data_IF_505652969007
#
_entry.id   IF_505652969007
#
_cell.length_a   1.000
_cell.length_b   1.000
_cell.length_c   1.000
_cell.angle_alpha   90.00
_cell.angle_beta   90.00
_cell.angle_gamma   90.00
#
_symmetry.space_group_name_H-M   'P 1'
#
loop_
_entity.id
_entity.type
_entity.pdbx_description
1 polymer ?
#
# COMPACT_ATOMS: atom_id res chain seq x y z
N UNK A 1 52.75 -33.62 -1.35
CA UNK A 1 52.70 -32.38 -0.74
C UNK A 1 51.97 -31.65 -1.36
N UNK A 2 51.33 -31.25 -3.01
CA UNK A 2 50.41 -30.78 -3.33
C UNK A 2 48.76 -31.13 -3.19
N UNK A 3 48.57 -32.72 -3.25
CA UNK A 3 47.18 -32.83 -2.29
C UNK A 3 46.66 -32.38 -1.27
N UNK A 4 47.69 -32.28 -0.06
CA UNK A 4 47.66 -32.10 1.37
C UNK A 4 46.82 -30.43 0.96
N UNK A 5 47.80 -29.74 0.37
CA UNK A 5 47.05 -28.17 0.48
C UNK A 5 45.93 -28.12 0.26
N UNK A 6 45.55 -28.61 -0.99
CA UNK A 6 44.61 -28.64 -2.04
C UNK A 6 43.36 -28.68 -1.17
N UNK A 7 43.28 -29.69 -0.10
CA UNK A 7 42.57 -30.84 0.43
C UNK A 7 42.13 -29.83 2.07
N UNK A 8 43.07 -29.03 2.55
CA UNK A 8 43.46 -28.07 3.15
C UNK A 8 42.22 -26.75 2.96
N UNK A 9 42.67 -26.47 1.61
CA UNK A 9 41.57 -25.08 1.06
C UNK A 9 40.45 -25.19 1.15
N UNK A 10 39.78 -26.70 0.64
CA UNK A 10 38.88 -27.49 0.76
C UNK A 10 37.88 -27.19 2.07
N UNK A 11 38.66 -27.62 2.58
CA UNK A 11 37.93 -27.47 4.17
C UNK A 11 37.92 -26.37 4.71
N UNK A 12 38.84 -25.46 4.28
CA UNK A 12 38.88 -24.05 5.01
C UNK A 12 38.02 -23.17 3.92
N UNK A 13 36.86 -23.10 3.19
CA UNK A 13 36.49 -22.43 2.00
C UNK A 13 35.22 -23.32 2.33
N UNK A 14 34.96 -24.66 2.81
CA UNK A 14 33.48 -24.85 3.46
C UNK A 14 33.28 -24.57 4.89
N UNK A 15 34.56 -24.42 5.47
CA UNK A 15 34.08 -23.77 6.86
C UNK A 15 33.52 -22.24 6.85
N UNK A 16 34.20 -21.66 5.74
CA UNK A 16 33.90 -20.15 5.45
C UNK A 16 32.70 -19.61 5.06
N UNK A 17 32.09 -20.84 4.15
CA UNK A 17 31.47 -20.80 3.51
C UNK A 17 29.62 -21.34 4.54
N UNK A 18 30.13 -21.52 5.14
CA UNK A 18 29.21 -22.40 6.34
C UNK A 18 29.16 -21.38 7.58
N UNK A 19 29.95 -20.61 7.65
CA UNK A 19 30.03 -19.47 8.80
C UNK A 19 29.24 -18.07 8.14
N UNK A 20 29.37 -17.93 6.67
CA UNK A 20 28.95 -17.03 5.76
C UNK A 20 27.41 -16.91 5.65
N UNK A 21 26.67 -18.81 5.74
CA UNK A 21 25.17 -19.43 5.73
C UNK A 21 24.68 -18.86 7.63
N UNK A 22 25.19 -18.84 8.19
CA UNK A 22 25.31 -19.03 9.38
C UNK A 22 24.77 -17.80 9.89
N UNK A 23 25.87 -17.06 9.25
CA UNK A 23 25.09 -15.21 9.72
C UNK A 23 24.66 -14.79 8.95
N UNK A 24 24.35 -15.06 7.28
CA UNK A 24 23.14 -14.47 6.78
C UNK A 24 21.96 -15.31 7.26
N UNK A 25 21.36 -16.25 7.78
CA UNK A 25 20.14 -16.60 8.47
C UNK A 25 20.43 -16.08 10.07
N UNK A 26 21.50 -15.92 10.82
CA UNK A 26 20.96 -15.39 11.74
C UNK A 26 20.64 -14.06 11.60
N UNK A 27 21.38 -13.22 10.76
CA UNK A 27 20.72 -12.07 10.29
C UNK A 27 19.66 -11.93 9.36
N UNK A 28 18.65 -12.30 8.70
CA UNK A 28 17.73 -12.74 8.34
C UNK A 28 16.65 -13.08 9.17
N UNK A 29 17.18 -13.95 10.18
CA UNK A 29 15.89 -13.98 11.36
C UNK A 29 16.36 -12.75 12.38
N UNK A 30 17.39 -12.06 12.40
CA UNK A 30 16.86 -10.85 13.32
C UNK A 30 16.22 -9.66 12.87
N UNK A 31 16.41 -9.94 11.51
CA UNK A 31 15.39 -8.93 10.77
C UNK A 31 14.24 -9.05 10.65
N UNK A 32 13.08 -10.67 10.85
CA UNK A 32 12.37 -11.03 11.09
C UNK A 32 11.61 -10.95 12.10
N UNK A 33 12.50 -11.11 13.23
CA UNK A 33 12.26 -10.83 14.57
C UNK A 33 12.23 -9.21 14.90
N UNK A 34 12.69 -8.67 14.22
CA UNK A 34 13.04 -6.99 14.65
C UNK A 34 11.57 -6.19 13.84
N UNK A 35 11.78 -7.24 12.76
CA UNK A 35 10.36 -6.65 11.91
C UNK A 35 8.79 -6.92 12.68
N UNK A 36 8.77 -8.12 13.25
CA UNK A 36 7.95 -8.70 13.76
C UNK A 36 7.68 -7.75 15.48
N UNK A 37 8.99 -7.14 15.95
CA UNK A 37 8.39 -6.48 16.99
C UNK A 37 8.15 -5.16 16.82
N UNK A 38 8.20 -4.48 15.59
CA UNK A 38 7.94 -3.31 14.95
C UNK A 38 6.60 -3.07 13.92
N UNK A 39 6.12 -4.48 13.89
CA UNK A 39 4.86 -4.57 12.97
C UNK A 39 3.70 -4.10 13.50
N UNK A 40 2.90 -2.89 13.61
CA UNK A 40 1.90 -2.71 13.96
C UNK A 40 1.27 -4.20 13.30
N UNK A 41 0.41 -4.87 14.48
CA UNK A 41 -0.47 -6.01 13.66
C UNK A 41 -1.56 -5.55 13.18
N UNK A 42 -1.28 -5.50 12.00
CA UNK A 42 -2.62 -5.51 10.72
C UNK A 42 -3.93 -6.84 10.65
N UNK A 43 -4.64 -6.59 11.77
CA UNK A 43 -5.30 -7.95 11.82
C UNK A 43 -6.57 -7.68 10.72
N UNK A 44 -5.90 -8.54 9.71
CA UNK A 44 -7.18 -8.44 8.13
C UNK A 44 -8.00 -9.83 9.31
N UNK A 45 -9.21 -9.08 9.51
CA UNK A 45 -10.03 -9.78 10.10
C UNK A 45 -10.76 -10.30 8.41
N UNK A 46 -10.65 -12.16 8.96
CA UNK A 46 -11.34 -13.12 7.74
C UNK A 46 -12.86 -12.60 8.05
N UNK A 47 -13.41 -12.13 7.20
CA UNK A 47 -15.39 -12.17 6.59
C UNK A 47 -15.00 -13.52 6.16
N UNK A 48 -15.90 -14.74 6.80
CA UNK A 48 -16.32 -15.82 5.85
C UNK A 48 -17.47 -15.75 5.24
N UNK A 49 -17.60 -15.72 4.30
CA UNK A 49 -18.99 -15.40 3.17
C UNK A 49 -20.62 -16.51 3.99
N UNK A 50 -21.10 -15.95 3.94
CA UNK A 50 -22.89 -16.82 3.81
C UNK A 50 -23.26 -15.77 3.03
N UNK A 51 -23.73 -16.45 1.78
CA UNK A 51 -24.47 -16.09 0.49
C UNK A 51 -26.02 -15.74 1.41
N UNK A 52 -26.34 -14.55 1.25
CA UNK A 52 -28.01 -14.08 1.13
C UNK A 52 -28.20 -12.99 0.49
N UNK A 53 -28.64 -12.75 -0.37
CA UNK A 53 -29.52 -11.41 -1.21
C UNK A 53 -30.52 -10.65 -0.07
N UNK A 54 -29.93 -9.54 0.25
CA UNK A 54 -30.74 -9.14 1.28
C UNK A 54 -31.10 -7.63 0.75
N UNK A 55 -32.07 -7.12 0.53
CA UNK A 55 -32.21 -5.66 0.39
C UNK A 55 -31.55 -4.83 0.98
N UNK A 56 -30.43 -4.07 0.46
CA UNK A 56 -29.22 -3.01 0.49
C UNK A 56 -30.61 -2.19 0.93
N UNK A 57 -30.54 -1.31 2.22
CA UNK A 57 -30.44 0.33 2.56
C UNK A 57 -31.66 0.62 3.90
N UNK A 58 -31.57 -0.21 4.95
CA UNK A 58 -32.48 0.27 5.96
C UNK A 58 -31.50 -0.32 7.23
N UNK A 59 -30.90 -1.30 7.51
CA UNK A 59 -30.61 -1.89 8.76
C UNK A 59 -29.22 -1.16 8.80
N UNK A 60 -28.30 -1.12 7.73
CA UNK A 60 -27.20 -0.23 7.73
C UNK A 60 -26.99 1.02 8.08
N UNK A 61 -27.69 2.14 8.14
CA UNK A 61 -28.25 3.08 8.89
C UNK A 61 -27.90 3.40 10.17
N UNK A 62 -28.24 2.36 10.98
CA UNK A 62 -28.69 2.45 12.17
C UNK A 62 -27.45 1.68 13.26
N UNK A 63 -26.14 1.36 12.14
CA UNK A 63 -24.76 1.39 12.85
C UNK A 63 -24.10 2.09 12.61
N UNK A 64 -24.13 3.37 11.81
CA UNK A 64 -23.81 4.77 11.73
C UNK A 64 -24.01 5.93 12.88
N UNK A 65 -23.07 6.74 12.83
CA UNK A 65 -23.26 7.77 13.87
C UNK A 65 -21.97 9.21 12.97
N UNK A 66 -23.31 10.08 12.60
CA UNK A 66 -22.17 11.23 12.24
C UNK A 66 -21.07 12.01 13.14
N UNK A 67 -20.15 11.98 13.27
CA UNK A 67 -19.19 12.40 14.11
C UNK A 67 -19.76 14.07 14.24
N UNK A 68 -19.69 14.58 15.59
CA UNK A 68 -19.86 16.26 15.62
C UNK A 68 -18.17 16.59 15.85
N UNK A 69 -17.88 17.83 15.01
CA UNK A 69 -16.68 18.37 14.41
C UNK A 69 -16.81 19.67 14.93
N UNK A 70 -15.36 20.37 15.79
CA UNK A 70 -15.97 21.52 15.92
C UNK A 70 -14.07 22.28 15.72
N UNK A 71 -14.69 23.31 14.75
CA UNK A 71 -13.26 23.88 14.13
C UNK A 71 -12.54 24.59 15.29
N UNK A 72 -11.35 24.11 15.19
CA UNK A 72 -9.83 24.96 15.80
C UNK A 72 -9.41 25.84 15.08
N UNK A 73 -9.47 27.24 14.95
CA UNK A 73 -9.27 28.18 14.10
C UNK A 73 -7.17 28.30 14.24
N UNK A 74 -6.65 27.81 15.53
CA UNK A 74 -5.04 27.47 15.69
C UNK A 74 -4.98 26.30 15.31
N UNK A 75 -5.29 25.32 15.35
CA UNK A 75 -5.05 24.22 14.58
C UNK A 75 -4.45 24.41 13.38
N UNK A 76 -3.65 24.22 12.53
CA UNK A 76 -2.96 23.99 11.19
C UNK A 76 -2.93 22.43 10.32
N UNK A 77 -3.44 21.88 9.60
CA UNK A 77 -3.88 20.82 9.02
C UNK A 77 -3.89 19.56 10.62
N UNK A 78 -4.09 19.66 11.93
CA UNK A 78 -4.08 18.95 13.02
C UNK A 78 -5.50 18.83 13.27
N UNK A 79 -5.75 17.12 13.39
CA UNK A 79 -7.12 17.16 13.97
C UNK A 79 -7.08 16.54 15.53
N UNK A 80 -7.79 16.82 16.41
CA UNK A 80 -7.69 16.04 18.04
C UNK A 80 -9.02 15.05 17.98
N UNK A 81 -8.65 13.92 18.10
CA UNK A 81 -9.47 12.29 18.85
C UNK A 81 -9.49 12.34 19.91
N UNK A 82 -10.78 12.30 20.97
CA UNK A 82 -10.36 12.06 22.03
C UNK A 82 -10.99 10.51 22.02
N UNK A 83 -10.35 10.30 23.33
CA UNK A 83 -10.38 8.83 23.34
C UNK A 83 -10.93 8.60 24.76
N UNK A 84 -11.35 7.51 25.40
CA UNK A 84 -11.93 6.78 26.55
C UNK A 84 -10.53 6.79 27.50
N UNK A 85 -10.90 7.59 29.15
CA UNK A 85 -9.60 7.19 29.88
C UNK A 85 -9.85 5.88 30.10
N UNK A 86 -8.08 5.60 29.98
CA UNK A 86 -7.51 4.27 29.59
C UNK A 86 -6.88 3.62 28.24
N UNK A 87 -7.61 4.20 27.37
CA UNK A 87 -7.10 3.50 26.35
C UNK A 87 -5.55 3.87 25.89
N UNK A 88 -5.07 2.77 25.22
CA UNK A 88 -3.51 2.81 24.99
C UNK A 88 -3.27 3.15 23.50
N UNK A 89 -1.88 3.32 22.96
CA UNK A 89 -1.89 3.26 22.08
C UNK A 89 -1.67 1.74 21.08
N UNK A 90 -1.37 1.27 21.68
CA UNK A 90 -1.77 0.09 20.99
C UNK A 90 -2.99 -0.88 21.11
N UNK A 91 -4.30 -0.12 21.37
CA UNK A 91 -5.88 -0.11 21.21
C UNK A 91 -6.15 1.36 20.22
N UNK A 92 -5.37 1.65 19.28
CA UNK A 92 -5.69 2.60 18.07
C UNK A 92 -4.99 2.18 16.96
N UNK A 93 -5.42 2.03 16.06
CA UNK A 93 -5.26 1.60 14.57
C UNK A 93 -5.54 3.03 13.89
N UNK A 94 -4.70 3.12 13.09
CA UNK A 94 -4.51 4.45 12.10
C UNK A 94 -4.26 4.25 10.62
N UNK A 95 -5.82 4.23 9.80
CA UNK A 95 -4.44 3.76 8.33
C UNK A 95 -5.38 4.93 7.27
N UNK A 96 -4.33 4.84 6.27
CA UNK A 96 -4.95 5.79 5.18
C UNK A 96 -6.04 4.79 4.01
N UNK A 97 -6.53 4.78 3.92
CA UNK A 97 -7.53 4.19 2.44
C UNK A 97 -7.67 5.40 1.26
N UNK A 98 -6.29 5.13 0.58
CA UNK A 98 -6.09 6.64 -0.37
C UNK A 98 -6.94 6.32 -1.64
N UNK A 99 -7.65 5.19 -2.01
CA UNK A 99 -8.32 4.56 -2.98
C UNK A 99 -9.48 5.36 -2.61
N UNK A 100 -9.97 5.31 -1.41
CA UNK A 100 -11.28 5.88 -0.75
C UNK A 100 -11.46 7.49 -0.80
N UNK A 101 -10.10 7.74 -0.12
CA UNK A 101 -9.82 9.05 0.31
C UNK A 101 -10.72 9.26 2.00
N UNK A 102 -10.37 8.27 2.32
CA UNK A 102 -10.69 8.26 3.73
C UNK A 102 -9.62 7.81 4.90
N UNK A 103 -9.34 8.17 6.29
CA UNK A 103 -8.73 7.86 6.98
C UNK A 103 -9.52 7.15 7.98
N UNK A 104 -9.07 5.80 8.36
CA UNK A 104 -9.89 5.00 9.07
C UNK A 104 -8.80 5.09 10.81
N UNK A 105 -9.77 5.39 11.46
CA UNK A 105 -9.27 5.07 12.89
C UNK A 105 -10.15 4.13 13.76
N UNK A 106 -9.16 3.01 13.90
CA UNK A 106 -10.19 2.09 14.89
C UNK A 106 -9.44 1.96 16.60
N UNK A 107 -10.40 2.12 17.14
CA UNK A 107 -9.96 2.17 18.87
C UNK A 107 -11.00 0.89 19.17
N UNK A 108 -10.13 -0.26 19.71
CA UNK A 108 -10.45 -1.01 20.43
C UNK A 108 -11.54 -0.86 21.85
N UNK A 109 -12.16 -1.39 21.98
CA UNK A 109 -12.97 -1.16 23.18
C UNK A 109 -13.68 0.02 23.68
N UNK A 110 -13.53 1.02 22.30
CA UNK A 110 -14.06 2.37 22.42
C UNK A 110 -15.35 1.91 21.98
N UNK A 111 -16.63 3.56 22.58
CA UNK A 111 -17.67 3.19 22.56
C UNK A 111 -18.77 4.23 21.62
N UNK A 112 -19.06 3.92 20.75
CA UNK A 112 -19.89 5.00 19.79
C UNK A 112 -20.85 5.86 20.50
N UNK A 113 -21.29 5.80 22.23
CA UNK A 113 -21.87 6.69 22.69
C UNK A 113 -20.57 7.47 23.40
N UNK A 114 -19.67 7.43 23.80
CA UNK A 114 -18.45 8.00 23.96
C UNK A 114 -18.17 8.97 22.99
N UNK A 115 -18.66 9.01 21.24
CA UNK A 115 -18.27 9.94 20.19
C UNK A 115 -19.72 10.47 20.18
N UNK A 116 -20.93 10.38 20.73
CA UNK A 116 -21.99 11.03 20.76
C UNK A 116 -21.99 12.28 21.84
N UNK A 117 -21.39 12.02 22.92
CA UNK A 117 -20.62 13.29 23.77
C UNK A 117 -19.70 14.11 23.62
N UNK A 118 -18.93 13.44 23.09
CA UNK A 118 -17.32 14.19 22.60
C UNK A 118 -17.19 14.55 21.39
N UNK A 119 -16.82 15.46 20.86
CA UNK A 119 -16.72 16.32 19.55
C UNK A 119 -15.27 15.93 19.33
N UNK A 120 -14.97 15.55 18.35
CA UNK A 120 -12.98 15.79 17.30
C UNK A 120 -13.46 17.85 17.47
N UNK A 121 -11.93 17.69 17.24
CA UNK A 121 -11.95 19.53 17.79
C UNK A 121 -10.35 19.24 16.36
N UNK A 122 -10.11 20.70 16.08
CA UNK A 122 -9.13 20.91 15.01
C UNK A 122 -9.30 21.78 13.82
N UNK A 123 -8.68 21.52 12.32
CA UNK A 123 -8.87 21.74 11.21
C UNK A 123 -9.05 20.98 10.76
N UNK A 124 -10.30 21.19 9.89
CA UNK A 124 -11.51 20.67 9.22
C UNK A 124 -11.55 21.25 7.85
N UNK A 125 -10.56 21.89 7.72
CA UNK A 125 -10.68 22.50 6.24
C UNK A 125 -10.51 21.25 5.31
N UNK A 126 -9.56 20.12 5.62
CA UNK A 126 -9.33 18.90 4.91
C UNK A 126 -10.02 17.90 5.01
N UNK A 127 -11.02 17.80 5.44
CA UNK A 127 -11.89 17.20 5.89
C UNK A 127 -13.63 16.99 5.54
N UNK A 128 -13.62 16.52 5.00
CA UNK A 128 -15.31 16.34 4.28
C UNK A 128 -16.36 15.43 5.42
N UNK A 129 -16.38 14.80 5.93
CA UNK A 129 -17.34 14.14 6.45
C UNK A 129 -16.69 13.29 8.17
N UNK A 130 -17.15 13.03 8.71
CA UNK A 130 -16.57 11.91 9.94
C UNK A 130 -17.80 11.08 10.20
N UNK A 131 -18.03 9.58 10.12
CA UNK A 131 -18.68 9.01 10.59
C UNK A 131 -18.27 7.72 11.83
N UNK A 132 -18.95 7.17 12.63
CA UNK A 132 -18.68 6.45 13.78
C UNK A 132 -19.08 5.33 13.44
N UNK A 133 -18.48 3.95 13.37
CA UNK A 133 -19.54 2.95 13.26
C UNK A 133 -18.94 1.98 14.57
N UNK A 134 -20.22 1.28 15.13
CA UNK A 134 -20.01 0.21 15.62
C UNK A 134 -19.18 -1.11 15.20
N UNK A 135 -18.22 -1.27 15.89
CA UNK A 135 -17.74 -2.95 15.69
C UNK A 135 -17.48 -3.54 16.93
N UNK A 136 -17.57 -4.80 16.10
CA UNK A 136 -17.36 -5.74 17.82
C UNK A 136 -16.69 -5.78 18.83
N UNK A 137 -15.29 -4.98 18.41
CA UNK A 137 -14.49 -5.36 19.78
C UNK A 137 -14.44 -3.44 19.72
N UNK A 138 -15.04 -2.53 19.38
CA UNK A 138 -14.66 -0.96 19.62
C UNK A 138 -15.59 -0.59 18.54
N UNK A 139 -15.01 0.65 17.88
CA UNK A 139 -15.38 1.49 16.96
C UNK A 139 -14.37 1.57 15.96
N UNK A 140 -14.89 2.11 14.83
CA UNK A 140 -14.06 2.86 13.75
C UNK A 140 -14.26 3.78 13.33
N UNK A 141 -14.12 4.84 13.20
CA UNK A 141 -14.05 6.62 12.88
C UNK A 141 -13.35 6.38 11.68
N UNK A 142 -14.57 6.65 11.05
CA UNK A 142 -14.62 7.08 9.49
C UNK A 142 -14.42 8.38 9.42
N UNK A 143 -13.13 9.17 8.46
CA UNK A 143 -13.31 10.56 7.99
C UNK A 143 -12.60 10.59 6.70
N UNK A 144 -13.85 10.84 5.87
CA UNK A 144 -13.75 11.53 4.54
C UNK A 144 -12.68 12.68 4.45
N UNK A 145 -11.75 12.32 3.26
CA UNK A 145 -10.74 13.20 3.14
C UNK A 145 -11.16 14.48 1.68
N UNK A 146 -10.73 15.52 1.61
CA UNK A 146 -10.75 16.16 0.86
C UNK A 146 -9.59 15.85 -0.40
N UNK A 147 -8.64 15.86 -0.32
CA UNK A 147 -7.41 15.73 -0.08
C UNK A 147 -6.71 14.65 0.36
N UNK A 148 -5.46 13.69 -0.40
CA UNK A 148 -5.06 12.58 -0.69
C UNK A 148 -3.72 13.19 0.55
N UNK A 149 -3.51 12.83 1.60
CA UNK A 149 -2.56 13.97 2.49
C UNK A 149 -1.88 11.96 2.89
N UNK A 150 -0.41 12.10 3.52
CA UNK A 150 0.48 11.68 4.91
C UNK A 150 -0.56 12.42 6.40
N UNK A 151 -0.48 11.52 7.22
CA UNK A 151 -0.12 11.91 8.38
C UNK A 151 0.74 11.45 9.44
N UNK A 152 0.91 12.09 10.40
CA UNK A 152 1.70 11.50 11.66
C UNK A 152 0.77 11.45 12.86
N UNK A 153 0.63 10.68 13.55
CA UNK A 153 -0.19 10.50 15.10
C UNK A 153 0.53 10.13 16.50
N UNK A 154 0.04 11.05 17.27
CA UNK A 154 0.32 11.21 18.67
C UNK A 154 -0.68 10.95 19.72
N UNK A 155 -0.56 9.61 20.51
CA UNK A 155 -1.11 9.82 21.76
C UNK A 155 -0.81 10.63 22.92
N UNK A 156 -1.26 11.71 23.37
CA UNK A 156 -1.44 12.51 24.28
C UNK A 156 -2.79 12.72 25.06
N UNK A 157 -2.47 12.60 26.45
CA UNK A 157 -3.20 12.79 27.57
C UNK A 157 -4.79 11.95 27.06
N UNK A 158 -4.97 11.19 26.74
CA UNK A 158 -6.43 10.95 25.73
C UNK A 158 -6.79 11.59 24.62
N UNK A 159 -5.78 12.07 23.99
CA UNK A 159 -6.41 12.74 23.06
C UNK A 159 -5.41 11.71 21.36
N UNK A 160 -5.86 11.99 20.84
CA UNK A 160 -5.23 11.39 19.55
C UNK A 160 -5.05 12.70 18.56
N UNK A 161 -3.75 12.88 18.56
CA UNK A 161 -3.63 13.91 17.51
C UNK A 161 -2.87 13.80 15.76
N UNK A 162 -3.55 13.97 15.09
CA UNK A 162 -3.09 13.44 13.67
C UNK A 162 -3.22 14.82 13.30
N UNK A 163 -1.25 15.00 12.38
CA UNK A 163 -1.08 16.03 12.01
C UNK A 163 -0.86 15.66 10.14
N UNK A 164 -1.48 16.45 9.61
CA UNK A 164 -1.69 16.16 8.28
C UNK A 164 -0.80 16.82 7.18
N UNK A 165 0.15 16.49 6.46
CA UNK A 165 1.16 16.47 5.72
C UNK A 165 0.89 16.24 4.26
N UNK A 166 1.69 16.90 3.16
CA UNK A 166 1.02 16.94 1.64
C UNK A 166 2.65 15.97 1.75
N UNK A 167 2.27 14.67 0.76
CA UNK A 167 3.18 14.32 0.15
C UNK A 167 4.43 15.06 -0.53
N UNK A 168 4.47 15.87 -1.53
CA UNK A 168 5.00 16.51 -1.65
C UNK A 168 5.57 17.63 -0.55
N UNK A 169 5.39 17.63 0.39
CA UNK A 169 6.88 18.55 1.15
C UNK A 169 7.39 17.16 1.94
N UNK A 170 7.52 16.08 1.64
CA UNK A 170 8.18 14.66 2.58
C UNK A 170 8.67 13.99 1.34
N UNK A 171 8.37 14.03 -0.01
CA UNK A 171 8.78 13.21 -0.89
C UNK A 171 9.15 13.98 -2.14
N UNK A 172 10.68 13.07 -2.47
CA UNK A 172 11.01 14.32 -4.35
C UNK A 172 10.16 13.58 -5.45
N UNK A 173 9.58 12.81 -4.96
CA UNK A 173 9.03 12.02 -6.23
C UNK A 173 7.89 11.09 -5.91
N UNK A 174 6.75 11.11 -6.53
CA UNK A 174 5.61 9.97 -6.41
C UNK A 174 5.05 9.51 -7.49
N UNK A 175 4.76 8.15 -7.39
CA UNK A 175 4.92 6.94 -8.13
C UNK A 175 3.47 6.41 -7.86
N UNK A 176 2.46 5.93 -8.85
CA UNK A 176 1.46 4.88 -8.90
C UNK A 176 1.90 3.74 -9.62
N UNK A 177 2.24 2.56 -8.72
CA UNK A 177 1.85 1.29 -9.56
C UNK A 177 0.03 0.54 -9.05
N UNK A 178 0.14 0.37 -10.07
CA UNK A 178 -1.09 -0.17 -10.72
C UNK A 178 -0.94 -1.73 -11.42
N UNK A 179 -0.73 -2.44 -10.24
CA UNK A 179 -1.00 -3.83 -10.47
C UNK A 179 -2.74 -4.25 -11.26
N UNK A 180 -2.72 -4.42 -12.52
CA UNK A 180 -3.63 -5.06 -12.70
C UNK A 180 -4.31 -6.40 -12.78
N UNK A 181 -6.04 -6.23 -13.06
CA UNK A 181 -6.70 -7.25 -12.53
C UNK A 181 -7.45 -7.12 -11.21
N UNK A 182 -7.94 -8.41 -10.30
CA UNK A 182 -8.44 -8.30 -8.89
C UNK A 182 -9.74 -8.52 -8.75
N UNK A 183 -10.42 -8.83 -8.17
CA UNK A 183 -11.70 -9.45 -7.58
C UNK A 183 -11.90 -10.80 -8.53
N UNK A 184 -12.91 -10.22 -9.70
CA UNK A 184 -13.24 -11.04 -10.46
C UNK A 184 -12.21 -11.13 -11.95
N UNK A 185 -11.81 -10.21 -12.29
CA UNK A 185 -10.93 -10.43 -13.07
C UNK A 185 -9.36 -10.59 -12.50
N UNK A 186 -9.33 -12.12 -13.62
CA UNK A 186 -8.06 -12.68 -12.73
C UNK A 186 -7.30 -12.09 -13.41
N UNK A 187 -7.16 -11.57 -15.05
CA UNK A 187 -6.30 -11.65 -15.95
C UNK A 187 -5.60 -13.00 -16.94
N UNK A 188 -4.84 -13.01 -17.19
CA UNK A 188 -4.37 -14.05 -17.70
C UNK A 188 -3.78 -15.41 -16.59
N UNK A 189 -4.27 -16.43 -16.88
CA UNK A 189 -4.44 -17.62 -15.62
C UNK A 189 -3.66 -18.96 -16.69
N UNK A 190 -2.82 -19.41 -16.09
CA UNK A 190 -2.15 -20.21 -16.01
C UNK A 190 -1.65 -21.38 -14.66
N UNK A 191 -1.92 -22.83 -15.01
CA UNK A 191 -1.50 -23.61 -14.36
C UNK A 191 -1.98 -23.36 -13.05
N UNK A 192 -2.95 -22.56 -12.19
CA UNK A 192 -2.97 -21.98 -11.13
C UNK A 192 -2.04 -20.73 -10.82
N UNK A 193 -1.67 -20.42 -11.46
CA UNK A 193 -1.19 -18.78 -11.53
C UNK A 193 -1.93 -17.86 -12.10
N UNK A 194 -2.74 -16.59 -11.66
CA UNK A 194 -3.42 -15.60 -11.94
C UNK A 194 -2.31 -14.52 -12.49
N UNK A 195 -2.60 -13.70 -13.06
CA UNK A 195 -1.77 -12.15 -13.02
C UNK A 195 -2.08 -11.22 -12.15
N UNK A 196 -3.37 -10.97 -11.30
CA UNK A 196 -3.67 -10.57 -10.67
C UNK A 196 -2.63 -10.50 -9.03
N UNK A 197 -2.87 -11.70 -8.86
CA UNK A 197 -2.26 -12.09 -7.72
C UNK A 197 -0.45 -11.55 -8.33
N UNK A 198 0.14 -11.76 -9.18
CA UNK A 198 1.56 -11.85 -9.56
C UNK A 198 1.76 -10.32 -9.80
N UNK A 199 1.04 -9.51 -10.41
CA UNK A 199 0.92 -8.15 -10.60
C UNK A 199 0.90 -7.51 -9.21
N UNK A 200 0.15 -7.79 -7.84
CA UNK A 200 -0.51 -7.65 -7.10
C UNK A 200 1.41 -7.72 -6.05
N UNK A 201 1.54 -8.72 -5.77
CA UNK A 201 2.97 -8.93 -5.39
C UNK A 201 3.73 -8.33 -5.70
N UNK A 202 4.52 -7.98 -7.03
CA UNK A 202 5.53 -7.32 -7.44
C UNK A 202 5.05 -6.26 -7.24
N UNK A 203 4.08 -5.20 -7.25
CA UNK A 203 3.85 -3.91 -6.67
C UNK A 203 4.17 -4.02 -5.20
N UNK A 204 3.83 -4.67 -4.51
CA UNK A 204 3.65 -4.71 -2.98
C UNK A 204 5.39 -4.37 -2.53
N UNK A 205 5.88 -5.44 -3.34
CA UNK A 205 7.15 -5.79 -2.73
C UNK A 205 8.29 -4.76 -3.35
N UNK A 206 7.93 -4.29 -4.54
CA UNK A 206 8.28 -2.78 -4.86
C UNK A 206 8.15 -1.58 -4.08
N UNK A 207 6.89 -1.33 -3.52
CA UNK A 207 6.41 -0.35 -2.93
C UNK A 207 7.35 -0.65 -0.58
N UNK A 208 7.42 -1.84 -0.87
CA UNK A 208 8.42 -1.90 0.40
C UNK A 208 9.59 -2.24 0.04
N UNK A 209 10.33 -2.30 -0.93
CA UNK A 209 11.59 -1.81 -0.96
C UNK A 209 12.39 -0.71 -0.90
N UNK A 210 11.13 0.34 -1.54
CA UNK A 210 11.05 1.90 -1.02
C UNK A 210 10.66 2.66 -0.40
N UNK A 211 10.62 1.75 0.86
CA UNK A 211 9.68 2.20 2.43
C UNK A 211 10.80 2.89 2.76
N UNK A 212 10.70 3.85 3.02
CA UNK A 212 11.62 5.27 4.08
C UNK A 212 13.04 5.59 2.91
N UNK A 213 12.14 5.69 1.51
CA UNK A 213 13.38 6.26 0.45
C UNK A 213 12.42 8.20 0.55
N UNK A 214 13.20 8.79 -0.30
CA UNK A 214 12.16 10.09 -0.60
C UNK A 214 11.64 10.14 -1.97
N UNK A 215 10.71 8.56 -2.36
CA UNK A 215 10.10 7.88 -3.40
C UNK A 215 8.79 7.33 -2.58
N UNK A 216 8.17 8.18 -2.56
CA UNK A 216 6.17 7.79 -2.18
C UNK A 216 5.54 6.33 -3.38
N UNK A 217 5.42 5.47 -2.98
CA UNK A 217 4.88 4.69 -3.40
C UNK A 217 3.43 4.67 -3.20
N UNK A 218 2.35 5.24 -4.21
CA UNK A 218 0.76 4.51 -3.95
C UNK A 218 0.48 3.08 -4.62
N UNK A 219 -0.40 2.09 -4.69
CA UNK A 219 -0.94 1.53 -5.12
C UNK A 219 -2.60 1.76 -5.37
N UNK A 220 -3.18 1.13 -6.67
CA UNK A 220 -4.26 1.27 -6.72
C UNK A 220 -5.07 0.33 -6.05
N UNK A 221 -4.52 -1.24 -5.84
CA UNK A 221 -4.87 -1.93 -4.61
C UNK A 221 -4.19 -2.79 -4.01
N UNK A 222 -4.50 -2.58 -2.87
CA UNK A 222 -3.55 -3.39 -1.72
C UNK A 222 -3.99 -4.99 -1.22
N UNK A 223 -5.23 -4.95 -1.73
CA UNK A 223 -5.80 -6.72 -2.13
C UNK A 223 -6.38 -6.69 -3.08
N UNK A 224 -6.92 -8.05 -3.38
CA UNK A 224 -7.57 -8.66 -4.13
C UNK A 224 -8.69 -8.09 -4.73
N UNK A 225 -8.95 -6.89 -4.71
CA UNK A 225 -10.21 -6.07 -5.39
C UNK A 225 -10.36 -5.92 -6.52
N UNK A 226 -11.45 -5.59 -7.32
CA UNK A 226 -11.82 -5.65 -8.28
C UNK A 226 -11.63 -3.50 -8.22
N UNK A 227 -10.86 -2.95 -9.22
CA UNK A 227 -10.82 -1.21 -9.36
C UNK A 227 -11.06 -0.97 -10.84
N UNK A 228 -12.03 0.01 -10.79
CA UNK A 228 -12.41 0.15 -12.71
C UNK A 228 -11.18 0.82 -12.57
N UNK A 229 -10.94 0.90 -13.67
CA UNK A 229 -9.47 1.62 -15.11
C UNK A 229 -9.89 2.68 -14.52
N UNK A 230 -10.63 3.66 -14.99
CA UNK A 230 -10.91 5.15 -14.66
C UNK A 230 -10.91 5.68 -13.59
N UNK A 231 -11.05 4.52 -12.33
CA UNK A 231 -10.63 5.41 -10.91
C UNK A 231 -9.02 5.34 -10.94
N UNK A 232 -8.75 3.47 -11.35
CA UNK A 232 -6.81 3.56 -11.13
C UNK A 232 -6.37 4.58 -12.04
N UNK A 233 -6.61 5.18 -13.04
CA UNK A 233 -6.15 6.62 -14.09
C UNK A 233 -5.96 7.67 -13.06
N UNK A 234 -7.40 7.73 -12.53
CA UNK A 234 -7.89 9.23 -12.12
C UNK A 234 -6.95 9.51 -10.86
N UNK A 235 -6.73 8.39 -10.14
CA UNK A 235 -6.26 8.08 -8.96
C UNK A 235 -4.63 9.00 -9.18
N UNK A 236 -3.99 8.50 -10.08
CA UNK A 236 -2.83 8.99 -10.22
C UNK A 236 -2.56 10.58 -10.34
N UNK A 237 -3.97 11.29 -11.06
CA UNK A 237 -3.98 12.56 -11.11
C UNK A 237 -4.52 13.35 -9.76
N UNK A 238 -5.17 12.30 -8.77
CA UNK A 238 -5.49 13.04 -7.13
C UNK A 238 -4.03 12.82 -6.45
N UNK A 239 -3.42 11.88 -6.46
CA UNK A 239 -2.03 11.90 -6.04
C UNK A 239 -1.02 12.83 -6.57
N UNK A 240 -0.89 13.43 -7.75
CA UNK A 240 0.04 14.14 -8.11
C UNK A 240 0.73 13.78 -8.78
N UNK A 241 0.94 12.29 -9.22
CA UNK A 241 1.96 11.05 -9.60
C UNK A 241 2.79 12.09 -10.74
N UNK A 242 4.08 12.04 -10.06
CA UNK A 242 5.33 12.02 -11.55
C UNK A 242 4.96 10.93 -12.60
N UNK A 243 5.02 9.58 -12.08
CA UNK A 243 5.19 8.40 -12.29
C UNK A 243 3.61 7.50 -11.99
N UNK A 244 3.16 6.96 -13.81
CA UNK A 244 2.11 6.25 -13.46
C UNK A 244 2.85 4.53 -14.16
N UNK A 245 3.12 3.64 -13.73
CA UNK A 245 3.22 2.23 -14.04
C UNK A 245 2.21 1.26 -13.64
N UNK A 246 1.71 0.47 -14.75
CA UNK A 246 0.97 -0.62 -14.69
C UNK A 246 1.93 -1.91 -14.55
N UNK A 247 1.38 -2.91 -14.17
CA UNK A 247 2.26 -4.37 -13.90
C UNK A 247 1.00 -4.91 -14.06
N UNK A 248 1.27 -5.50 -15.17
CA UNK A 248 0.69 -6.96 -15.82
C UNK A 248 1.45 -8.19 -16.85
N UNK A 249 0.89 -8.77 -16.68
CA UNK A 249 1.11 -10.24 -18.04
C UNK A 249 0.55 -10.48 -19.00
N UNK A 250 1.27 -10.36 -20.08
CA UNK A 250 0.40 -10.74 -21.40
C UNK A 250 0.64 -12.21 -21.68
N UNK A 251 -0.12 -13.09 -22.31
CA UNK A 251 0.09 -14.11 -23.36
C UNK A 251 -0.24 -14.00 -24.04
N UNK A 252 0.64 -14.43 -25.10
CA UNK A 252 0.96 -14.32 -26.42
C UNK A 252 0.22 -15.76 -26.80
N UNK A 253 -0.98 -16.10 -27.72
CA UNK A 253 -1.20 -16.97 -28.40
C UNK A 253 -0.76 -17.93 -29.76
N UNK A 254 0.24 -16.76 -30.44
CA UNK A 254 1.27 -17.28 -31.35
C UNK A 254 1.55 -18.48 -30.94
N UNK A 255 1.84 -19.55 -32.21
CA UNK A 255 2.34 -20.75 -31.87
C UNK A 255 3.85 -21.00 -31.21
N UNK A 256 4.71 -19.74 -31.47
CA UNK A 256 6.28 -19.76 -31.22
C UNK A 256 6.04 -19.00 -29.63
N UNK A 257 6.76 -19.65 -28.21
CA UNK A 257 6.45 -19.10 -27.33
C UNK A 257 7.11 -17.76 -26.93
N UNK A 258 6.77 -16.81 -27.30
CA UNK A 258 7.50 -15.61 -27.05
C UNK A 258 7.67 -15.17 -25.45
N UNK A 259 8.58 -15.23 -24.72
CA UNK A 259 9.03 -14.83 -23.49
C UNK A 259 10.00 -13.93 -23.34
N UNK A 260 9.61 -12.93 -22.04
CA UNK A 260 10.24 -11.72 -22.02
C UNK A 260 9.62 -10.57 -21.46
N UNK A 261 10.41 -9.14 -21.34
CA UNK A 261 9.76 -8.45 -21.18
C UNK A 261 8.80 -7.15 -22.11
N UNK A 262 8.01 -6.88 -22.15
CA UNK A 262 7.18 -5.80 -22.79
C UNK A 262 6.57 -4.84 -22.02
N UNK A 263 7.18 -3.63 -22.33
CA UNK A 263 6.66 -2.33 -22.42
C UNK A 263 6.50 -1.24 -23.25
N UNK A 264 4.43 -0.77 -22.72
CA UNK A 264 4.15 -0.25 -23.61
C UNK A 264 4.24 1.27 -22.91
N UNK A 265 3.89 2.14 -23.69
CA UNK A 265 4.21 3.81 -23.61
C UNK A 265 3.29 4.94 -24.07
N UNK A 266 2.79 5.32 -23.43
CA UNK A 266 1.48 6.72 -23.84
C UNK A 266 2.82 7.40 -24.71
N UNK A 267 2.51 7.40 -25.95
CA UNK A 267 3.08 8.46 -26.91
C UNK A 267 2.11 9.43 -27.45
N UNK A 268 1.22 9.94 -27.09
CA UNK A 268 0.32 10.83 -27.38
C UNK A 268 0.72 12.47 -27.03
N UNK A 269 2.34 11.79 -25.77
CA UNK A 269 2.10 13.48 -25.61
C UNK A 269 3.64 13.41 -25.40
N UNK A 270 4.24 14.75 -26.05
CA UNK A 270 5.67 14.47 -25.93
C UNK A 270 6.41 15.21 -25.28
N UNK A 271 7.02 14.81 -24.02
CA UNK A 271 7.73 15.35 -22.84
C UNK A 271 9.50 15.49 -23.49
N UNK A 272 9.82 16.69 -23.60
CA UNK A 272 11.06 16.85 -23.43
C UNK A 272 12.20 16.53 -22.23
N UNK A 273 13.53 16.20 -22.69
CA UNK A 273 14.19 15.26 -22.06
C UNK A 273 14.01 14.02 -21.35
N UNK A 274 13.20 14.22 -20.57
CA UNK A 274 13.14 12.57 -20.08
C UNK A 274 11.76 12.17 -19.93
N UNK A 275 11.00 11.57 -21.28
CA UNK A 275 9.38 11.29 -21.23
C UNK A 275 9.21 9.39 -21.66
N UNK A 276 8.02 9.06 -21.35
CA UNK A 276 7.21 7.97 -21.36
C UNK A 276 8.20 7.10 -22.15
N UNK A 277 8.58 7.11 -23.34
CA UNK A 277 9.66 6.01 -24.07
C UNK A 277 10.93 5.89 -23.12
N UNK A 278 11.49 7.00 -22.97
CA UNK A 278 12.82 7.14 -21.68
C UNK A 278 12.50 6.03 -20.35
N UNK A 279 11.21 6.57 -20.15
CA UNK A 279 11.24 5.92 -19.07
C UNK A 279 10.81 4.39 -19.07
N UNK A 280 10.01 3.61 -19.99
CA UNK A 280 9.68 2.62 -20.62
C UNK A 280 11.11 1.72 -21.02
N UNK A 281 11.94 2.51 -21.52
CA UNK A 281 13.33 1.79 -22.20
C UNK A 281 14.25 1.42 -20.58
N UNK A 282 14.43 2.75 -19.54
CA UNK A 282 14.90 2.46 -18.60
C UNK A 282 14.04 1.24 -17.38
N UNK A 283 13.14 1.37 -17.18
CA UNK A 283 12.19 0.00 -16.57
C UNK A 283 12.71 -1.10 -17.39
N UNK A 284 12.27 -1.46 -18.56
CA UNK A 284 12.30 -3.01 -19.41
C UNK A 284 13.93 -2.60 -19.39
N UNK A 285 15.12 -1.96 -19.59
CA UNK A 285 16.49 -2.55 -19.35
C UNK A 285 16.48 -2.85 -17.55
N UNK A 286 16.18 -2.47 -16.42
CA UNK A 286 16.64 -3.11 -15.16
C UNK A 286 15.82 -4.18 -15.11
N UNK A 287 14.79 -4.67 -15.39
CA UNK A 287 13.50 -5.41 -15.26
C UNK A 287 14.14 -6.94 -16.09
N UNK A 288 14.47 -6.82 -17.69
CA UNK A 288 15.29 -7.61 -17.98
C UNK A 288 16.47 -8.51 -17.45
N UNK A 289 17.34 -7.01 -16.66
CA UNK A 289 18.83 -7.45 -16.26
C UNK A 289 18.04 -8.33 -15.05
N UNK A 290 17.18 -7.67 -13.73
CA UNK A 290 17.16 -8.55 -12.53
C UNK A 290 16.56 -9.70 -12.79
N UNK A 291 15.65 -9.80 -13.68
CA UNK A 291 14.98 -11.32 -13.61
C UNK A 291 15.53 -12.14 -14.73
N UNK A 292 16.89 -11.88 -15.53
CA UNK A 292 17.82 -12.72 -16.60
C UNK A 292 16.87 -13.08 -17.82
N UNK A 293 15.93 -12.19 -18.07
CA UNK A 293 15.22 -12.23 -19.19
C UNK A 293 15.51 -11.36 -20.19
N UNK A 294 14.78 -11.76 -21.49
CA UNK A 294 14.84 -10.77 -22.77
C UNK A 294 13.91 -9.44 -23.00
N UNK A 295 14.27 -8.47 -23.34
CA UNK A 295 13.49 -7.54 -24.00
C UNK A 295 12.95 -7.85 -24.74
N UNK A 296 11.73 -7.68 -25.15
CA UNK A 296 10.88 -7.84 -26.62
C UNK A 296 11.07 -6.83 -27.05
N UNK A 297 10.59 -5.93 -26.21
CA UNK A 297 10.40 -4.38 -27.06
C UNK A 297 9.53 -3.05 -26.15
N UNK A 298 9.39 -2.13 -26.94
CA UNK A 298 8.80 -1.16 -26.18
C UNK A 298 8.02 -0.72 -27.44
N UNK A 299 6.42 -0.61 -26.98
CA UNK A 299 5.43 -0.37 -28.07
C UNK A 299 4.58 1.00 -27.75
N UNK A 300 4.38 2.19 -28.34
CA UNK A 300 3.16 2.58 -28.00
C UNK A 300 1.90 1.60 -27.74
N UNK A 301 1.39 2.92 -26.63
CA UNK A 301 -0.06 2.06 -26.01
C UNK A 301 -1.16 2.30 -27.07
N UNK A 302 -1.85 1.22 -27.28
CA UNK A 302 -2.90 1.54 -28.14
C UNK A 302 -4.37 2.71 -27.62
#
# INVERSE_FOLDING_TARGET
MKNLLQIRDQQQNRRITLILWLLLGSMSMGIMLWTAAHKTVVISALSQEQGGLVTENQAERSHEMQLAMAEDRKAEREICIPLETGTKAENVVVENHYMERELWIYVQNGRKSFYREHQLTGDFSLVGNGICEAQNEGVLLRLSMKEILEYHSTLEEGTLKIDFVNPRESYDRIVVLDPVGGGRDRGVADSGCEEKNIALEVARQTAQLLEGSMVKIYLTRTEDTEVAQEVRRSFADWVDADLYLEIGLSADDAQESTYGIRAEYNDEYYLPDFGNVQWADCVTRQVTVASSNRAIGLFPAE
#
